data_IF_707108349430
#
_entry.id   IF_707108349430
#
_cell.length_a   1.000
_cell.length_b   1.000
_cell.length_c   1.000
_cell.angle_alpha   90.00
_cell.angle_beta   90.00
_cell.angle_gamma   90.00
#
_symmetry.space_group_name_H-M   'P 1'
#
loop_
_entity.id
_entity.type
_entity.pdbx_description
1 polymer ?
#
# COMPACT_ATOMS: atom_id res chain seq x y z
N UNK A 1 0.25 52.28 42.54
CA UNK A 1 0.62 50.96 42.38
C UNK A 1 -1.02 50.54 41.43
N UNK A 2 -0.24 50.61 40.06
CA UNK A 2 -1.43 50.04 39.17
C UNK A 2 -1.74 48.51 38.67
N UNK A 3 -2.91 47.87 38.86
CA UNK A 3 -3.07 46.63 38.63
C UNK A 3 -3.54 46.42 37.04
N UNK A 4 -2.42 46.28 36.45
CA UNK A 4 -2.45 45.65 34.87
C UNK A 4 -3.30 44.30 34.74
N UNK A 5 -3.98 44.32 34.18
CA UNK A 5 -5.04 43.22 33.65
C UNK A 5 -4.25 43.13 31.72
N UNK A 6 -3.61 42.28 31.71
CA UNK A 6 -3.37 42.00 30.17
C UNK A 6 -4.62 41.13 29.52
N UNK A 7 -5.11 41.57 28.24
CA UNK A 7 -6.09 40.57 28.39
C UNK A 7 -5.69 39.08 27.18
N UNK A 8 -6.93 38.02 27.34
CA UNK A 8 -6.08 37.15 26.46
C UNK A 8 -7.11 36.94 25.53
N UNK A 9 -5.97 37.53 24.51
CA UNK A 9 -6.68 37.70 22.95
C UNK A 9 -7.41 36.24 22.48
N UNK A 10 -8.45 36.35 22.44
CA UNK A 10 -9.44 35.32 22.02
C UNK A 10 -9.34 35.26 20.40
N UNK A 11 -8.64 33.46 19.77
CA UNK A 11 -9.05 33.79 18.44
C UNK A 11 -9.94 33.38 17.82
N UNK A 12 -10.62 33.93 17.45
CA UNK A 12 -12.10 34.08 16.73
C UNK A 12 -11.97 32.23 15.87
N UNK A 13 -13.46 31.51 16.28
CA UNK A 13 -13.59 30.42 15.57
C UNK A 13 -13.52 29.69 14.56
N UNK A 14 -13.43 30.85 13.78
CA UNK A 14 -13.83 30.55 12.38
C UNK A 14 -12.35 30.59 11.47
N UNK A 15 -10.73 31.23 12.20
CA UNK A 15 -9.71 30.47 11.98
C UNK A 15 -9.19 29.41 12.43
N UNK A 16 -10.11 28.82 13.53
CA UNK A 16 -9.39 27.04 13.99
C UNK A 16 -10.42 25.80 13.06
N UNK A 17 -11.46 26.22 12.04
CA UNK A 17 -12.37 25.57 11.36
C UNK A 17 -11.32 25.37 9.99
N UNK A 18 -11.37 26.73 9.61
CA UNK A 18 -10.14 26.50 8.34
C UNK A 18 -8.79 25.78 8.55
N UNK A 19 -8.63 25.78 9.95
CA UNK A 19 -7.11 24.76 10.13
C UNK A 19 -7.46 23.21 10.14
N UNK A 20 -9.39 23.00 10.01
CA UNK A 20 -9.14 21.54 9.93
C UNK A 20 -9.48 21.07 8.70
N UNK A 21 -9.50 21.88 7.82
CA UNK A 21 -9.49 21.85 6.15
C UNK A 21 -8.15 21.10 5.96
N UNK A 22 -7.12 21.45 7.06
CA UNK A 22 -5.64 21.14 6.40
C UNK A 22 -5.30 19.74 5.98
N UNK A 23 -4.44 19.48 4.88
CA UNK A 23 -3.54 19.05 5.06
C UNK A 23 -4.70 17.00 5.00
N UNK A 24 -5.55 17.11 3.56
CA UNK A 24 -6.12 15.88 3.64
C UNK A 24 -5.05 14.67 3.66
N UNK A 25 -4.99 13.48 3.92
CA UNK A 25 -4.19 12.50 3.85
C UNK A 25 -4.81 11.59 1.91
N UNK A 26 -4.36 11.48 1.05
CA UNK A 26 -4.72 11.05 0.01
C UNK A 26 -4.37 8.97 0.42
N UNK A 27 -5.00 8.25 0.35
CA UNK A 27 -4.76 6.99 1.41
C UNK A 27 -5.21 6.30 -0.24
N UNK A 28 -4.26 5.20 -0.47
CA UNK A 28 -4.17 4.54 -1.52
C UNK A 28 -4.60 2.94 -0.79
N UNK A 29 -5.68 2.45 -1.81
CA UNK A 29 -6.66 1.58 -1.92
C UNK A 29 -6.86 0.51 -2.51
N UNK A 30 -5.64 -0.79 -3.01
CA UNK A 30 -6.08 -1.62 -3.46
C UNK A 30 -7.10 -2.36 -3.51
N UNK A 31 -7.88 -2.41 -4.82
CA UNK A 31 -8.96 -3.39 -4.90
C UNK A 31 -8.72 -4.65 -5.83
N UNK A 32 -9.24 -5.65 -5.28
CA UNK A 32 -8.94 -6.76 -6.74
C UNK A 32 -10.25 -6.61 -7.31
N UNK A 33 -10.34 -6.68 -8.85
CA UNK A 33 -11.27 -7.21 -10.13
C UNK A 33 -11.35 -8.60 -9.68
N UNK A 34 -12.61 -8.71 -10.28
CA UNK A 34 -13.06 -10.08 -10.77
C UNK A 34 -12.45 -10.58 -11.87
N UNK A 35 -11.45 -11.70 -10.77
CA UNK A 35 -11.02 -12.51 -11.68
C UNK A 35 -11.26 -12.91 -13.00
N UNK A 36 -10.06 -12.80 -14.05
CA UNK A 36 -10.62 -13.02 -15.40
C UNK A 36 -9.82 -14.05 -16.01
N UNK A 37 -10.23 -14.78 -17.24
CA UNK A 37 -9.46 -15.87 -18.61
C UNK A 37 -9.18 -16.86 -17.82
N UNK A 38 -10.04 -17.21 -16.80
CA UNK A 38 -10.18 -18.40 -16.11
C UNK A 38 -10.19 -19.50 -17.10
N UNK A 39 -8.96 -20.93 -16.85
CA UNK A 39 -8.57 -21.68 -17.86
C UNK A 39 -8.05 -22.70 -16.82
N UNK A 40 -8.37 -24.16 -17.60
CA UNK A 40 -6.98 -25.39 -16.41
C UNK A 40 -6.36 -25.44 -17.36
N UNK A 41 -5.47 -25.70 -17.00
CA UNK A 41 -3.72 -26.15 -17.81
C UNK A 41 -2.99 -27.02 -17.18
N UNK A 42 -2.10 -28.01 -17.81
CA UNK A 42 -1.15 -28.04 -16.63
C UNK A 42 0.34 -28.27 -16.87
N UNK A 43 0.87 -28.55 -15.96
CA UNK A 43 2.61 -27.99 -15.64
C UNK A 43 3.46 -29.14 -15.22
N UNK A 44 4.39 -29.11 -15.62
CA UNK A 44 5.44 -30.12 -15.19
C UNK A 44 6.35 -29.31 -14.05
N UNK A 45 6.16 -29.97 -12.76
CA UNK A 45 7.19 -29.06 -11.64
C UNK A 45 7.93 -30.44 -11.03
N UNK A 46 9.23 -30.12 -10.60
CA UNK A 46 10.10 -31.16 -10.52
C UNK A 46 10.08 -32.04 -10.82
N UNK A 47 9.42 -32.60 -12.02
CA UNK A 47 9.34 -33.58 -12.71
C UNK A 47 7.99 -34.06 -12.79
N UNK A 48 6.87 -33.60 -12.30
CA UNK A 48 5.41 -34.38 -11.45
C UNK A 48 4.71 -33.30 -12.35
N UNK A 49 3.49 -33.90 -12.88
CA UNK A 49 2.34 -32.97 -13.59
C UNK A 49 1.41 -32.50 -12.55
N UNK A 50 1.11 -31.18 -12.53
CA UNK A 50 0.40 -30.58 -11.64
C UNK A 50 -0.56 -30.22 -12.50
N UNK A 51 -2.32 -30.26 -12.24
CA UNK A 51 -3.52 -29.31 -12.88
C UNK A 51 -3.46 -28.11 -11.73
N UNK A 52 -3.44 -27.07 -12.94
CA UNK A 52 -3.29 -25.96 -12.66
C UNK A 52 -4.40 -25.27 -12.97
N UNK A 53 -5.25 -24.31 -11.92
CA UNK A 53 -6.25 -23.19 -12.64
C UNK A 53 -5.33 -22.12 -12.87
N UNK A 54 -5.66 -21.00 -14.13
CA UNK A 54 -4.89 -20.23 -14.29
C UNK A 54 -6.05 -19.04 -14.41
N UNK A 55 -5.36 -17.99 -14.41
CA UNK A 55 -6.53 -16.76 -13.95
C UNK A 55 -5.41 -15.40 -14.55
N UNK A 56 -6.27 -14.28 -14.84
CA UNK A 56 -5.94 -12.71 -14.93
C UNK A 56 -6.13 -12.32 -13.45
N UNK A 57 -5.40 -11.50 -12.81
CA UNK A 57 -5.04 -10.93 -11.72
C UNK A 57 -5.26 -9.52 -12.14
N UNK A 58 -5.92 -8.46 -11.54
CA UNK A 58 -6.18 -7.43 -12.02
C UNK A 58 -6.22 -6.64 -10.66
N UNK A 59 -5.52 -5.85 -9.87
CA UNK A 59 -5.38 -4.94 -8.90
C UNK A 59 -5.32 -3.52 -9.31
N UNK A 60 -6.35 -3.00 -8.91
CA UNK A 60 -6.20 -1.14 -8.84
C UNK A 60 -6.36 -0.70 -7.81
N UNK A 61 -5.81 0.54 -8.18
CA UNK A 61 -5.69 1.70 -7.01
C UNK A 61 -6.96 2.34 -7.23
N UNK A 62 -7.87 2.15 -6.16
CA UNK A 62 -9.15 2.93 -5.74
C UNK A 62 -8.91 4.16 -4.91
N UNK A 63 -8.42 4.52 -4.14
CA UNK A 63 -8.15 5.22 -3.52
C UNK A 63 -7.66 6.74 -4.16
N UNK A 64 -7.89 7.68 -3.22
CA UNK A 64 -7.60 9.31 -3.38
C UNK A 64 -6.12 9.22 -3.32
N UNK A 65 -5.37 8.37 -2.86
CA UNK A 65 -3.66 8.52 -3.27
C UNK A 65 -3.03 7.29 -3.58
N UNK A 66 -1.91 8.04 -4.32
CA UNK A 66 -1.33 6.85 -5.42
C UNK A 66 -0.24 5.75 -4.24
N UNK A 67 -0.50 4.84 -4.93
CA UNK A 67 0.44 3.53 -4.03
C UNK A 67 1.69 3.18 -4.48
N UNK A 68 2.23 4.38 -3.86
CA UNK A 68 3.82 4.45 -3.79
C UNK A 68 4.71 3.63 -2.84
N UNK A 69 5.68 2.89 -3.03
CA UNK A 69 6.30 1.58 -2.29
C UNK A 69 7.83 2.09 -3.05
N UNK A 70 8.70 2.16 -1.75
CA UNK A 70 9.74 2.51 -2.19
C UNK A 70 10.66 1.36 -1.46
N UNK A 71 11.91 0.37 -2.07
CA UNK A 71 13.16 -0.41 -1.20
C UNK A 71 14.16 -0.01 -1.10
N UNK A 72 14.45 -0.33 0.27
CA UNK A 72 15.41 0.18 0.78
C UNK A 72 16.63 -0.87 1.00
N UNK A 73 17.31 -1.09 0.09
CA UNK A 73 18.78 -2.15 0.37
C UNK A 73 19.68 -1.93 0.90
N UNK A 74 20.29 -3.07 1.41
CA UNK A 74 20.87 -3.51 2.81
C UNK A 74 22.12 -4.57 2.07
N UNK A 75 23.21 -4.31 2.16
CA UNK A 75 24.31 -5.18 1.50
C UNK A 75 24.92 -5.65 3.13
N UNK A 76 24.38 -5.23 4.19
CA UNK A 76 24.81 -5.97 5.06
C UNK A 76 23.65 -7.39 5.45
N UNK A 77 22.64 -6.89 5.25
CA UNK A 77 21.54 -8.15 5.64
C UNK A 77 20.88 -8.37 4.37
N UNK A 78 21.99 -8.21 3.15
CA UNK A 78 20.93 -8.80 2.20
C UNK A 78 19.49 -9.03 1.82
N UNK A 79 18.91 -7.67 2.61
CA UNK A 79 17.51 -7.63 2.56
C UNK A 79 17.62 -6.03 1.76
N UNK A 80 16.16 -6.13 0.86
CA UNK A 80 15.68 -4.94 0.51
C UNK A 80 14.22 -4.84 1.51
N UNK A 81 14.22 -3.99 2.17
CA UNK A 81 13.04 -2.88 3.16
C UNK A 81 11.98 -2.30 2.03
N UNK A 82 10.71 -2.28 2.35
CA UNK A 82 9.50 -1.58 1.35
C UNK A 82 9.34 -1.01 2.28
N UNK A 83 9.57 0.74 2.22
CA UNK A 83 8.80 1.64 2.68
C UNK A 83 7.43 2.42 1.85
N UNK A 84 6.31 2.09 2.30
CA UNK A 84 5.57 2.92 1.80
C UNK A 84 5.12 4.42 1.94
N UNK A 85 5.22 5.43 1.19
CA UNK A 85 4.84 6.94 1.31
C UNK A 85 3.32 7.32 1.10
N UNK A 86 2.69 7.74 2.22
CA UNK A 86 1.75 7.78 2.03
C UNK A 86 1.44 9.83 2.30
N UNK A 87 0.81 10.72 1.24
CA UNK A 87 0.82 11.80 1.24
C UNK A 87 -0.27 12.51 1.60
N UNK A 88 -0.26 13.97 1.62
CA UNK A 88 -1.23 14.62 2.02
C UNK A 88 -1.67 15.14 0.82
N UNK A 89 -2.49 16.61 0.84
CA UNK A 89 -2.51 17.42 -0.12
C UNK A 89 -1.91 17.99 -0.46
N UNK A 90 -1.11 18.57 0.44
CA UNK A 90 0.24 19.59 0.03
C UNK A 90 1.71 18.60 -0.59
N UNK A 91 1.31 17.46 -0.78
CA UNK A 91 2.30 16.60 -0.93
C UNK A 91 3.41 16.01 -0.20
N UNK A 92 3.53 16.69 1.24
CA UNK A 92 4.27 16.39 2.08
C UNK A 92 3.86 15.01 2.42
N UNK A 93 4.57 13.59 3.23
CA UNK A 93 4.20 12.19 3.16
C UNK A 93 4.81 11.53 4.51
N UNK A 94 3.96 11.05 4.93
CA UNK A 94 4.99 9.95 6.18
C UNK A 94 4.95 8.66 5.35
N UNK A 95 6.43 7.95 6.34
CA UNK A 95 6.75 6.78 5.50
C UNK A 95 6.71 5.71 6.73
N UNK A 96 6.49 4.61 6.46
CA UNK A 96 6.20 3.26 6.79
C UNK A 96 6.65 1.98 6.57
N UNK A 97 7.39 1.14 7.35
CA UNK A 97 8.28 -0.10 6.84
C UNK A 97 6.35 -1.01 6.61
N UNK A 98 6.52 -1.58 5.11
CA UNK A 98 5.49 -2.67 5.30
C UNK A 98 5.81 -3.68 4.79
N UNK A 99 6.85 -3.83 4.97
CA UNK A 99 7.29 -5.34 4.42
C UNK A 99 8.63 -5.60 3.61
N UNK A 100 9.00 -6.50 2.86
CA UNK A 100 10.20 -6.39 1.70
C UNK A 100 9.87 -6.90 0.27
N UNK A 101 10.85 -6.39 -0.71
CA UNK A 101 11.40 -6.98 -1.60
C UNK A 101 11.74 -8.03 -1.83
N UNK A 102 11.90 -9.05 -2.57
CA UNK A 102 12.36 -10.50 -2.86
C UNK A 102 12.65 -10.22 -4.35
N UNK A 103 13.97 -10.22 -4.66
CA UNK A 103 14.10 -10.26 -6.24
C UNK A 103 13.85 -11.88 -6.89
N UNK A 104 13.15 -12.33 -7.71
CA UNK A 104 12.78 -13.24 -8.57
C UNK A 104 13.58 -13.62 -9.71
N UNK A 105 14.17 -14.57 -9.84
CA UNK A 105 15.40 -14.11 -10.99
C UNK A 105 14.30 -14.87 -12.09
N UNK A 106 13.80 -15.64 -12.41
CA UNK A 106 13.03 -16.21 -13.39
C UNK A 106 11.93 -15.13 -13.76
N UNK A 107 12.08 -13.60 -13.44
CA UNK A 107 10.98 -12.77 -13.72
C UNK A 107 12.27 -11.48 -14.10
N UNK A 108 13.25 -11.55 -13.75
CA UNK A 108 13.95 -10.19 -13.79
C UNK A 108 13.52 -9.08 -12.88
N UNK A 109 12.86 -9.46 -11.80
CA UNK A 109 12.03 -7.95 -11.32
C UNK A 109 12.15 -8.27 -9.34
N UNK A 110 12.17 -7.27 -8.53
CA UNK A 110 11.51 -7.39 -7.14
C UNK A 110 10.25 -7.74 -7.59
N UNK A 111 9.70 -8.62 -6.10
CA UNK A 111 8.55 -8.64 -6.13
C UNK A 111 8.12 -7.79 -4.63
N UNK A 112 6.79 -7.90 -4.01
CA UNK A 112 6.18 -7.39 -2.39
C UNK A 112 6.03 -8.74 -2.47
N UNK A 113 6.37 -8.84 -1.02
CA UNK A 113 6.62 -10.38 -0.43
C UNK A 113 4.81 -9.82 -0.07
N UNK A 114 3.84 -11.00 -0.16
CA UNK A 114 2.63 -11.03 0.78
C UNK A 114 1.65 -10.18 -0.03
N UNK A 115 1.83 -9.78 -1.12
CA UNK A 115 0.51 -9.17 -2.17
C UNK A 115 -1.06 -9.69 -2.13
N UNK A 116 -0.61 -10.92 -2.58
CA UNK A 116 -1.67 -11.57 -2.60
C UNK A 116 -1.81 -12.78 -2.17
N UNK A 117 -2.79 -13.17 -2.01
CA UNK A 117 -3.48 -14.56 -1.54
C UNK A 117 -4.54 -15.42 -2.55
N UNK A 118 -3.99 -16.27 -3.02
CA UNK A 118 -5.18 -17.24 -3.85
C UNK A 118 -5.85 -18.53 -3.39
N UNK A 119 -7.11 -18.32 -3.04
CA UNK A 119 -7.41 -19.82 -2.77
C UNK A 119 -8.57 -20.17 -3.27
N UNK A 120 -8.49 -21.95 -3.57
CA UNK A 120 -9.70 -22.31 -4.27
C UNK A 120 -11.09 -22.81 -2.86
N UNK A 121 -11.65 -22.45 -2.85
CA UNK A 121 -13.01 -22.85 -1.68
C UNK A 121 -13.93 -23.95 -2.53
N UNK A 122 -13.98 -25.01 -1.78
CA UNK A 122 -15.44 -25.85 -2.09
C UNK A 122 -16.55 -24.99 -1.64
N UNK A 123 -17.87 -24.62 -2.33
CA UNK A 123 -19.05 -24.65 -1.69
C UNK A 123 -19.51 -24.92 0.13
N UNK A 124 -18.78 -25.54 0.89
CA UNK A 124 -18.85 -25.87 2.36
C UNK A 124 -18.32 -24.89 2.86
N UNK A 125 -16.95 -23.78 2.39
CA UNK A 125 -16.20 -23.16 3.36
C UNK A 125 -14.98 -24.37 3.72
#
# INVERSE_FOLDING_TARGET
MDAGRHARASIPADRQAAASERCRVGIPEPQDVAAADLRFDSVVIGGTTHHVLRFSNVVWNGGDGALDLRGVSSFVSKTTKVYQRIYDTSGAYMSRNVGEFVFHPEHDHFHFEGFSNFELWTKAG
#
